data_IF_830340693704
#
_entry.id   IF_830340693704
#
_cell.length_a   1.000
_cell.length_b   1.000
_cell.length_c   1.000
_cell.angle_alpha   90.00
_cell.angle_beta   90.00
_cell.angle_gamma   90.00
#
_symmetry.space_group_name_H-M   'P 1'
#
loop_
_entity.id
_entity.type
_entity.pdbx_description
1 polymer ?
#
# COMPACT_ATOMS: atom_id res chain seq x y z
N UNK A 1 -1.46 -0.47 -0.91
CA UNK A 1 0.27 -1.30 -0.48
C UNK A 1 0.81 -0.64 -1.93
N UNK A 2 1.98 0.06 -1.82
CA UNK A 2 2.70 0.50 -2.59
C UNK A 2 4.12 -0.83 -2.50
N UNK A 3 3.35 -1.33 -3.62
CA UNK A 3 4.64 -2.42 -3.56
C UNK A 3 5.46 -2.43 -4.23
N UNK A 4 5.31 -1.40 -5.50
CA UNK A 4 6.43 -1.15 -6.61
C UNK A 4 7.63 -0.16 -5.59
N UNK A 5 7.35 -0.14 -4.35
CA UNK A 5 8.45 1.23 -4.10
C UNK A 5 9.20 0.40 -3.09
N UNK A 6 8.96 -0.77 -2.43
CA UNK A 6 9.41 -1.23 -1.26
C UNK A 6 9.69 -2.86 -1.36
N UNK A 7 9.06 -3.19 -2.44
CA UNK A 7 9.17 -4.77 -2.34
C UNK A 7 10.89 -5.19 -2.92
N UNK A 8 11.33 -6.33 -1.82
CA UNK A 8 12.72 -6.83 -2.30
C UNK A 8 13.93 -5.80 -1.40
N UNK A 9 13.08 -4.93 -0.51
CA UNK A 9 14.79 -3.94 0.03
C UNK A 9 14.83 -4.83 1.50
N UNK A 10 13.44 -5.34 2.05
CA UNK A 10 13.47 -6.06 3.20
C UNK A 10 14.41 -7.28 3.20
N UNK A 11 14.54 -7.76 1.91
CA UNK A 11 15.68 -8.52 1.39
C UNK A 11 17.15 -8.19 1.69
N UNK A 12 16.94 -7.31 1.27
CA UNK A 12 18.76 -6.88 0.55
C UNK A 12 19.30 -5.89 1.77
N UNK A 13 18.08 -6.02 2.99
CA UNK A 13 18.49 -4.96 4.25
C UNK A 13 18.47 -5.86 5.29
N UNK A 14 18.40 -7.10 5.02
CA UNK A 14 18.59 -8.51 6.39
C UNK A 14 19.61 -9.27 6.13
N UNK A 15 20.65 -9.37 5.97
CA UNK A 15 21.95 -10.37 5.36
C UNK A 15 21.86 -10.65 6.54
N UNK A 16 21.95 -12.13 6.50
CA UNK A 16 22.61 -13.36 7.84
C UNK A 16 23.92 -12.75 8.57
N UNK A 17 25.08 -12.38 7.62
CA UNK A 17 26.31 -12.31 8.14
C UNK A 17 26.27 -11.15 9.32
N UNK A 18 26.54 -11.01 10.77
CA UNK A 18 26.36 -9.80 11.45
C UNK A 18 27.59 -8.52 10.98
N UNK A 19 28.36 -9.04 10.23
CA UNK A 19 29.11 -8.17 9.40
C UNK A 19 28.86 -7.20 8.42
N UNK A 20 27.96 -7.85 7.66
CA UNK A 20 26.81 -7.11 6.56
C UNK A 20 26.41 -6.06 7.40
N UNK A 21 25.70 -6.90 8.16
CA UNK A 21 24.71 -5.85 9.37
C UNK A 21 25.14 -4.40 10.08
N UNK A 22 26.53 -4.88 10.53
CA UNK A 22 27.62 -3.55 10.55
C UNK A 22 27.63 -2.65 10.29
N UNK A 23 28.05 -3.68 9.03
CA UNK A 23 28.38 -2.37 7.27
C UNK A 23 27.39 -1.69 7.30
N UNK A 24 25.80 -2.00 6.89
CA UNK A 24 24.53 -1.25 6.63
C UNK A 24 23.91 -0.28 7.79
N UNK A 25 24.87 -0.46 9.34
CA UNK A 25 24.60 0.27 9.85
C UNK A 25 25.25 1.36 9.97
N UNK A 26 27.04 1.24 9.55
CA UNK A 26 27.67 2.07 9.01
C UNK A 26 27.61 3.36 7.67
N UNK A 27 26.90 2.36 7.08
CA UNK A 27 26.51 3.57 6.00
C UNK A 27 25.37 4.78 6.35
N UNK A 28 24.29 3.90 7.35
CA UNK A 28 23.40 4.90 7.81
C UNK A 28 24.18 5.82 8.80
N UNK A 29 24.75 5.61 9.08
CA UNK A 29 25.85 6.79 10.58
C UNK A 29 26.27 7.67 9.41
N UNK A 30 27.21 7.48 8.12
CA UNK A 30 28.51 7.89 7.58
C UNK A 30 27.72 8.43 6.47
N UNK A 31 27.16 7.70 5.65
CA UNK A 31 26.52 8.12 4.41
C UNK A 31 25.28 8.44 4.34
N UNK A 32 25.12 9.82 3.92
CA UNK A 32 24.09 10.64 3.89
C UNK A 32 23.01 10.60 2.93
N UNK A 33 23.66 10.16 1.53
CA UNK A 33 22.77 9.09 0.53
C UNK A 33 22.16 8.15 0.93
N UNK A 34 22.72 6.37 1.36
CA UNK A 34 22.77 6.10 1.71
C UNK A 34 20.49 6.24 3.80
N UNK A 35 21.38 7.27 4.20
CA UNK A 35 20.47 7.78 5.12
C UNK A 35 19.18 8.21 4.17
N UNK A 36 19.60 8.78 3.26
CA UNK A 36 18.25 9.78 3.05
C UNK A 36 17.53 8.65 1.79
N UNK A 37 17.69 7.38 1.66
CA UNK A 37 16.79 6.38 0.66
C UNK A 37 16.50 5.42 1.83
N UNK A 38 17.07 5.06 3.23
CA UNK A 38 16.04 4.55 4.28
C UNK A 38 15.29 5.42 4.67
N UNK A 39 15.44 6.46 4.88
CA UNK A 39 14.19 7.89 5.12
C UNK A 39 13.36 7.72 3.88
N UNK A 40 13.30 7.75 3.00
CA UNK A 40 12.38 7.64 2.03
C UNK A 40 11.19 6.21 1.68
N UNK A 41 11.76 5.12 2.41
CA UNK A 41 11.71 4.21 2.32
C UNK A 41 10.42 3.72 3.64
N UNK A 42 11.32 4.52 5.00
CA UNK A 42 10.75 4.74 5.75
C UNK A 42 9.18 5.71 5.84
N UNK A 43 9.36 6.38 4.95
CA UNK A 43 8.01 6.94 4.91
C UNK A 43 6.76 6.44 4.17
N UNK A 44 7.56 5.59 2.84
CA UNK A 44 6.57 4.69 2.08
C UNK A 44 6.00 3.80 2.46
N UNK A 45 6.76 3.10 3.14
CA UNK A 45 6.00 2.14 4.16
C UNK A 45 5.05 2.52 5.23
N UNK A 46 5.46 3.86 6.24
CA UNK A 46 4.06 4.20 6.72
C UNK A 46 3.14 4.96 6.47
N UNK A 47 2.89 4.92 4.94
CA UNK A 47 1.63 5.76 4.63
C UNK A 47 1.00 3.96 4.20
N UNK A 48 1.74 2.71 4.27
CA UNK A 48 0.92 1.40 3.75
C UNK A 48 -0.24 0.99 4.81
N UNK A 49 -1.55 1.33 4.70
CA UNK A 49 -2.44 0.59 5.37
C UNK A 49 -2.96 -0.79 5.48
N UNK A 50 -2.45 -1.80 6.08
CA UNK A 50 -2.48 -3.05 6.27
C UNK A 50 -4.17 -3.10 6.69
N UNK A 51 -5.33 -2.80 7.07
CA UNK A 51 -6.53 -2.68 6.96
C UNK A 51 -7.00 -2.93 6.01
N UNK A 52 -6.56 -1.74 5.32
CA UNK A 52 -7.34 -1.70 3.89
C UNK A 52 -6.90 -2.51 2.85
N UNK A 53 -5.80 -3.05 2.41
CA UNK A 53 -5.12 -3.68 1.50
C UNK A 53 -5.71 -5.17 2.14
N UNK A 54 -5.93 -5.59 3.34
CA UNK A 54 -7.13 -6.88 3.79
C UNK A 54 -8.25 -7.25 3.41
N UNK A 55 -9.11 -5.76 3.33
CA UNK A 55 -10.48 -5.47 3.14
C UNK A 55 -10.56 -5.58 1.31
N UNK A 56 -9.33 -5.34 0.51
CA UNK A 56 -9.77 -5.32 -0.67
C UNK A 56 -9.61 -6.90 -1.01
N UNK A 57 -8.47 -7.28 -0.40
CA UNK A 57 -8.21 -8.87 -0.13
C UNK A 57 -9.49 -9.84 0.18
N UNK A 58 -10.26 -9.32 0.96
CA UNK A 58 -11.22 -10.26 1.69
C UNK A 58 -12.66 -9.88 0.67
N UNK A 59 -12.46 -9.17 -0.46
CA UNK A 59 -14.01 -8.63 -1.22
C UNK A 59 -13.61 -9.23 -2.62
N UNK A 60 -12.15 -9.29 -3.29
CA UNK A 60 -12.07 -8.94 -4.05
C UNK A 60 -10.86 -10.57 -5.07
N UNK A 61 -10.41 -10.78 -3.86
CA UNK A 61 -9.48 -11.88 -4.33
C UNK A 61 -9.87 -13.65 -4.07
N UNK A 62 -9.83 -14.16 -5.17
CA UNK A 62 -10.12 -15.57 -4.87
C UNK A 62 -9.66 -16.47 -3.87
N UNK A 63 -10.10 -16.80 -2.79
CA UNK A 63 -9.59 -17.83 -1.08
C UNK A 63 -8.55 -18.67 -2.26
N UNK A 64 -8.04 -18.61 -3.25
CA UNK A 64 -6.88 -19.88 -3.59
C UNK A 64 -6.05 -18.79 -3.52
N UNK A 65 -6.10 -17.47 -3.85
CA UNK A 65 -4.89 -16.74 -3.73
C UNK A 65 -4.47 -15.60 -2.30
N UNK A 66 -5.51 -15.90 -1.24
CA UNK A 66 -5.06 -15.26 -0.21
C UNK A 66 -3.90 -15.52 0.60
N UNK A 67 -3.24 -16.33 0.34
CA UNK A 67 -1.72 -17.05 1.13
C UNK A 67 -0.92 -16.11 0.35
N UNK A 68 -1.25 -15.89 -0.59
CA UNK A 68 -0.36 -14.33 -1.43
C UNK A 68 -0.17 -13.20 -1.20
N UNK A 69 -1.39 -13.00 -0.43
CA UNK A 69 -1.37 -11.55 0.16
C UNK A 69 -1.31 -11.31 1.72
N UNK A 70 -1.01 -12.59 1.91
CA UNK A 70 -0.83 -12.55 3.40
C UNK A 70 0.60 -12.80 3.66
N UNK A 71 1.45 -13.53 2.21
CA UNK A 71 3.49 -13.60 2.29
C UNK A 71 3.28 -12.13 2.08
N UNK A 72 2.98 -11.37 1.13
CA UNK A 72 3.09 -10.11 0.99
C UNK A 72 3.36 -9.09 2.20
N UNK A 73 2.09 -9.40 3.18
CA UNK A 73 2.12 -8.45 4.31
C UNK A 73 2.99 -8.97 4.96
N UNK A 74 3.46 -10.01 5.09
CA UNK A 74 4.43 -10.52 5.91
C UNK A 74 5.63 -9.91 5.83
N UNK A 75 6.01 -10.05 4.62
CA UNK A 75 7.80 -9.21 3.31
C UNK A 75 6.98 -8.10 3.92
N UNK A 76 5.96 -6.87 3.88
CA UNK A 76 6.23 -5.50 4.63
C UNK A 76 6.62 -5.59 5.76
N UNK A 77 5.93 -6.27 6.64
CA UNK A 77 6.49 -6.09 8.37
C UNK A 77 7.76 -6.46 8.56
N UNK A 78 8.28 -7.70 7.68
CA UNK A 78 10.15 -8.06 7.49
C UNK A 78 10.79 -6.40 7.04
N UNK A 79 10.40 -5.54 5.92
CA UNK A 79 10.89 -4.93 5.26
C UNK A 79 11.16 -3.44 6.78
N UNK A 80 9.73 -3.30 7.39
CA UNK A 80 9.69 -2.58 8.47
C UNK A 80 10.64 -2.85 9.57
N UNK A 81 10.77 -3.86 9.69
CA UNK A 81 12.14 -4.45 10.81
C UNK A 81 13.32 -3.85 10.49
N UNK A 82 13.20 -4.52 9.39
CA UNK A 82 14.81 -3.90 8.92
C UNK A 82 15.32 -2.28 8.93
N UNK A 83 13.90 -1.62 7.82
CA UNK A 83 14.79 -0.56 8.50
C UNK A 83 14.80 0.10 9.44
N UNK A 84 14.10 -0.38 10.96
CA UNK A 84 14.37 -0.03 12.38
C UNK A 84 15.29 -0.31 12.62
N UNK A 85 15.61 -1.85 12.15
CA UNK A 85 17.19 -2.16 12.57
C UNK A 85 18.52 -1.44 12.19
N UNK A 86 18.38 -0.85 11.18
CA UNK A 86 19.70 -0.35 10.50
C UNK A 86 19.77 0.93 11.28
N UNK A 87 18.58 2.03 10.76
CA UNK A 87 18.66 3.26 11.60
C UNK A 87 18.54 3.45 13.10
N UNK A 88 18.40 2.31 13.83
CA UNK A 88 18.93 2.21 15.56
C UNK A 88 17.58 3.14 16.11
N UNK A 89 16.36 3.08 15.72
CA UNK A 89 14.79 3.53 15.80
C UNK A 89 14.32 3.12 16.64
N UNK A 90 13.59 3.40 17.69
CA UNK A 90 12.23 2.59 18.67
C UNK A 90 11.34 1.87 17.71
N UNK A 91 10.96 3.00 16.35
CA UNK A 91 9.82 3.10 15.09
C UNK A 91 9.85 3.78 13.75
N UNK A 92 9.51 3.30 13.37
CA UNK A 92 9.52 4.46 12.12
C UNK A 92 9.13 5.54 12.36
N UNK A 93 10.59 6.52 11.97
CA UNK A 93 10.30 7.47 12.56
C UNK A 93 11.48 8.85 11.60
N UNK A 94 11.79 9.80 11.50
CA UNK A 94 11.90 11.00 10.68
C UNK A 94 11.61 11.85 10.47
N UNK A 95 12.03 13.51 10.37
CA UNK A 95 11.60 14.21 9.70
C UNK A 95 10.35 14.87 9.21
N UNK A 96 10.32 13.76 7.54
CA UNK A 96 9.15 13.35 6.89
C UNK A 96 8.65 12.54 7.69
N UNK A 97 8.59 11.73 8.68
CA UNK A 97 7.48 11.14 8.31
C UNK A 97 6.28 12.04 10.23
N UNK A 98 7.13 12.51 10.70
CA UNK A 98 6.32 13.04 11.54
C UNK A 98 5.36 14.30 11.11
N UNK A 99 6.18 14.95 10.10
CA UNK A 99 5.31 16.14 9.29
C UNK A 99 3.77 14.91 8.43
N UNK A 100 3.71 14.05 8.22
CA UNK A 100 3.08 13.21 7.34
C UNK A 100 2.21 12.66 8.57
N UNK A 101 2.52 12.15 9.43
CA UNK A 101 1.50 11.74 10.45
C UNK A 101 0.50 12.64 10.71
N UNK A 102 0.85 14.22 11.19
CA UNK A 102 -0.19 14.85 11.57
C UNK A 102 -1.44 15.57 10.41
N UNK A 103 -0.54 15.62 9.02
CA UNK A 103 -1.39 15.27 7.81
C UNK A 103 -2.38 14.29 7.49
N UNK A 104 -1.36 13.33 7.73
CA UNK A 104 -2.28 11.82 7.64
C UNK A 104 -3.41 11.74 8.47
N UNK A 105 -3.80 11.92 9.41
CA UNK A 105 -4.77 11.72 10.89
C UNK A 105 -5.93 12.12 9.65
N UNK A 106 -5.93 13.59 9.42
CA UNK A 106 -6.66 14.53 8.57
C UNK A 106 -6.88 13.62 7.53
N UNK A 107 -6.41 12.93 6.38
CA UNK A 107 -6.63 12.67 5.34
C UNK A 107 -7.55 11.22 5.16
N UNK A 108 -6.54 10.35 6.13
CA UNK A 108 -6.62 8.82 5.96
C UNK A 108 -8.30 8.34 6.08
N UNK A 109 -9.08 8.95 7.13
CA UNK A 109 -10.70 8.69 7.17
C UNK A 109 -11.75 8.82 6.16
N UNK A 110 -11.05 9.87 5.23
CA UNK A 110 -11.86 10.25 3.71
C UNK A 110 -11.45 9.23 2.82
N UNK A 111 -10.05 8.89 2.61
CA UNK A 111 -9.26 8.19 1.61
C UNK A 111 -10.09 7.25 1.67
N UNK A 112 -9.95 6.13 3.27
CA UNK A 112 -10.57 4.77 3.76
C UNK A 112 -11.96 5.11 3.20
N UNK A 113 -12.72 5.62 2.96
CA UNK A 113 -13.93 5.49 3.35
C UNK A 113 -14.14 5.32 1.33
N UNK A 114 -13.56 6.57 1.06
CA UNK A 114 -13.51 6.56 -0.53
C UNK A 114 -13.08 4.55 -0.93
N UNK A 115 -12.22 4.08 -0.51
CA UNK A 115 -11.50 2.36 -0.64
C UNK A 115 -12.03 1.53 -0.14
N UNK A 116 -12.74 1.87 0.89
CA UNK A 116 -14.20 0.44 1.09
C UNK A 116 -15.14 0.74 0.40
N UNK A 117 -15.87 2.17 -0.64
CA UNK A 117 -16.82 2.24 -1.34
C UNK A 117 -15.90 1.57 -3.21
N UNK A 118 -14.74 1.63 -3.36
CA UNK A 118 -14.52 1.64 -4.47
C UNK A 118 -14.44 -0.61 -4.37
N UNK A 119 -14.23 -0.80 -3.13
CA UNK A 119 -13.74 -2.59 -3.13
C UNK A 119 -15.16 -3.09 -3.76
N UNK A 120 -16.33 -2.67 -2.67
CA UNK A 120 -17.69 -2.36 -3.03
C UNK A 120 -18.17 -2.29 -4.61
N UNK A 121 -18.00 -1.18 -5.26
CA UNK A 121 -18.24 -0.95 -6.28
C UNK A 121 -17.51 -2.22 -7.21
N UNK A 122 -16.44 -2.44 -7.05
CA UNK A 122 -15.60 -3.44 -8.00
C UNK A 122 -15.77 -5.04 -7.51
N UNK A 123 -16.60 -4.95 -6.36
CA UNK A 123 -17.12 -6.29 -6.29
C UNK A 123 -18.56 -6.78 -7.22
N UNK A 124 -19.19 -5.66 -7.12
CA UNK A 124 -20.52 -5.86 -7.92
C UNK A 124 -20.12 -5.62 -9.76
N UNK A 125 -19.49 -4.84 -10.19
CA UNK A 125 -18.87 -4.87 -11.27
C UNK A 125 -17.99 -6.14 -11.42
N UNK A 126 -17.29 -6.80 -11.14
CA UNK A 126 -17.19 -8.31 -11.66
C UNK A 126 -17.58 -9.14 -11.40
N UNK A 127 -19.07 -8.90 -10.83
CA UNK A 127 -20.44 -9.80 -10.81
C UNK A 127 -21.12 -9.78 -11.78
N UNK A 128 -21.17 -8.91 -12.86
CA UNK A 128 -22.14 -8.53 -14.03
C UNK A 128 -21.88 -9.39 -15.30
N UNK A 129 -22.79 -9.11 -15.63
CA UNK A 129 -22.26 -9.87 -17.07
C UNK A 129 -21.56 -9.18 -17.78
N UNK A 130 -21.10 -9.67 -18.99
CA UNK A 130 -20.06 -8.85 -20.03
C UNK A 130 -21.03 -7.96 -20.85
N UNK A 131 -19.91 -7.12 -21.51
CA UNK A 131 -20.52 -6.10 -22.19
C UNK A 131 -21.05 -7.28 -23.71
N UNK A 132 -22.51 -6.45 -24.08
CA UNK A 132 -22.52 -7.82 -24.96
C UNK A 132 -22.98 -8.73 -25.05
N UNK A 133 -23.08 -8.95 -23.52
CA UNK A 133 -23.85 -10.85 -23.28
C UNK A 133 -24.95 -10.64 -23.75
N UNK A 134 -26.02 -11.68 -23.58
CA UNK A 134 -27.54 -11.58 -23.69
C UNK A 134 -28.41 -11.58 -22.69
N UNK A 135 -27.42 -11.37 -21.15
CA UNK A 135 -27.84 -11.87 -20.10
C UNK A 135 -27.89 -10.20 -19.39
N UNK A 136 -27.35 -9.69 -20.65
CA UNK A 136 -27.12 -7.67 -20.01
C UNK A 136 -28.28 -7.32 -20.55
N UNK A 137 -29.18 -6.69 -19.54
CA UNK A 137 -30.44 -5.95 -19.78
C UNK A 137 -30.18 -4.50 -20.04
N UNK A 138 -30.94 -3.76 -20.58
CA UNK A 138 -30.82 -2.24 -20.97
C UNK A 138 -30.83 -1.84 -19.55
N UNK A 139 -31.49 -1.98 -18.63
CA UNK A 139 -31.28 -1.38 -16.96
C UNK A 139 -29.99 -1.51 -16.67
N UNK A 140 -29.97 -3.11 -16.51
CA UNK A 140 -28.23 -3.51 -16.06
C UNK A 140 -26.97 -2.90 -16.38
N UNK A 141 -27.20 -2.43 -17.66
CA UNK A 141 -26.60 -1.27 -18.74
C UNK A 141 -26.31 -0.13 -18.01
N UNK A 142 -27.21 0.78 -18.35
CA UNK A 142 -27.47 1.59 -17.55
C UNK A 142 -26.34 1.94 -15.65
N UNK A 143 -26.95 0.91 -15.12
CA UNK A 143 -26.53 0.91 -13.73
C UNK A 143 -25.10 0.47 -13.76
N UNK A 144 -24.55 -0.11 -14.60
CA UNK A 144 -23.20 -0.36 -15.09
C UNK A 144 -22.36 0.32 -15.35
N UNK A 145 -23.15 1.88 -16.48
CA UNK A 145 -22.21 2.82 -16.52
C UNK A 145 -22.23 3.79 -15.46
N UNK A 146 -22.68 3.99 -14.20
CA UNK A 146 -23.37 4.76 -13.17
C UNK A 146 -22.01 4.34 -12.29
N UNK A 147 -22.01 2.84 -12.08
CA UNK A 147 -20.69 2.25 -11.42
C UNK A 147 -19.36 2.65 -12.11
N UNK A 148 -19.42 2.54 -13.34
CA UNK A 148 -18.17 2.98 -13.78
C UNK A 148 -17.68 4.15 -13.75
N UNK A 149 -18.33 5.15 -13.51
CA UNK A 149 -18.51 6.43 -13.18
C UNK A 149 -18.10 6.85 -11.62
N UNK A 150 -18.39 5.83 -11.20
CA UNK A 150 -18.48 6.43 -9.31
C UNK A 150 -17.31 5.56 -9.49
N UNK A 151 -16.57 4.33 -9.87
CA UNK A 151 -15.32 3.89 -9.85
C UNK A 151 -14.07 5.40 -10.55
N UNK A 152 -14.28 5.62 -11.63
CA UNK A 152 -13.37 6.70 -11.92
C UNK A 152 -13.22 7.96 -11.20
N UNK A 153 -14.85 8.46 -10.19
CA UNK A 153 -14.37 9.13 -9.45
C UNK A 153 -13.69 8.75 -8.33
N UNK A 154 -13.80 7.20 -7.74
CA UNK A 154 -13.28 7.25 -6.37
C UNK A 154 -11.28 6.95 -6.88
N UNK A 155 -11.16 6.21 -7.77
CA UNK A 155 -9.84 6.49 -8.10
C UNK A 155 -9.27 7.79 -8.16
N UNK A 156 -9.62 8.74 -8.85
CA UNK A 156 -9.07 10.32 -8.68
C UNK A 156 -9.08 10.57 -7.29
N UNK A 157 -10.08 9.97 -6.72
CA UNK A 157 -10.20 10.69 -5.08
C UNK A 157 -9.02 10.07 -4.54
N UNK A 158 -8.29 8.72 -4.40
CA UNK A 158 -7.45 7.99 -4.01
C UNK A 158 -6.05 8.61 -4.16
N UNK A 159 -6.23 8.70 -5.64
CA UNK A 159 -5.24 9.81 -6.53
C UNK A 159 -4.73 10.71 -5.43
N UNK A 160 -5.65 12.03 -5.12
CA UNK A 160 -5.41 13.28 -4.89
C UNK A 160 -5.43 13.00 -3.39
N UNK A 161 -5.54 12.20 -2.80
CA UNK A 161 -5.68 11.88 -1.56
C UNK A 161 -4.50 11.57 -0.96
N UNK A 162 -3.69 10.06 -1.63
CA UNK A 162 -2.66 9.92 -1.74
C UNK A 162 -1.80 10.51 -1.77
N UNK A 163 -1.27 11.96 -2.56
CA UNK A 163 -0.39 12.65 -3.53
C UNK A 163 0.80 11.73 -4.14
N UNK A 164 2.16 12.44 -3.33
CA UNK A 164 3.52 11.48 -4.06
C UNK A 164 3.34 10.35 -3.04
N UNK A 165 3.91 9.33 -4.14
CA UNK A 165 3.57 7.95 -3.68
C UNK A 165 4.68 7.09 -3.87
N UNK A 166 5.13 7.83 -4.95
CA UNK A 166 6.90 7.17 -5.27
C UNK A 166 7.54 8.14 -6.43
#
# INVERSE_FOLDING_TARGET
>A
MHLSAWLGVGDGLSPSDEKDKALLREMYEEWPWFREIISLISMLISKTDFSITQHYDDLLVDPKLMSLGDEVREKLVQTRRAVIDISGQTEISGPHVQLMRASSQIRNPYVDSINVVQAEILRVLRGMPEDGSPDLTPESEEIKAIRNDALLLSISGIAMGMKNSG
#
